data_IF_378658756483
#
_entry.id   IF_378658756483
#
_cell.length_a   1.000
_cell.length_b   1.000
_cell.length_c   1.000
_cell.angle_alpha   90.00
_cell.angle_beta   90.00
_cell.angle_gamma   90.00
#
_symmetry.space_group_name_H-M   'P 1'
#
loop_
_entity.id
_entity.type
_entity.pdbx_description
1 polymer ?
#
# COMPACT_ATOMS: atom_id res chain seq x y z
N UNK A 1 -7.31 -16.37 -7.09
CA UNK A 1 -6.29 -15.41 -6.33
C UNK A 1 -5.85 -14.77 -7.51
N UNK A 2 -4.99 -15.06 -8.38
CA UNK A 2 -4.39 -13.60 -9.65
C UNK A 2 -5.25 -12.36 -9.47
N UNK A 3 -6.49 -12.83 -10.13
CA UNK A 3 -7.57 -11.32 -9.92
C UNK A 3 -7.50 -10.89 -8.71
N UNK A 4 -7.89 -11.33 -7.50
CA UNK A 4 -7.57 -10.85 -5.73
C UNK A 4 -6.03 -10.36 -6.02
N UNK A 5 -5.37 -10.43 -5.99
CA UNK A 5 -4.30 -9.61 -5.82
C UNK A 5 -3.60 -8.31 -7.28
N UNK A 6 -4.20 -8.75 -8.41
CA UNK A 6 -4.45 -7.35 -9.51
C UNK A 6 -5.48 -6.10 -8.69
N UNK A 7 -6.40 -6.37 -7.99
CA UNK A 7 -7.47 -5.62 -7.04
C UNK A 7 -6.97 -5.22 -5.89
N UNK A 8 -5.95 -5.76 -5.39
CA UNK A 8 -5.13 -5.53 -4.28
C UNK A 8 -3.90 -4.13 -4.54
N UNK A 9 -3.64 -3.96 -5.61
CA UNK A 9 -2.45 -3.41 -6.31
C UNK A 9 -3.10 -2.10 -6.52
N UNK A 10 -4.50 -1.94 -6.57
CA UNK A 10 -5.55 -0.65 -6.77
C UNK A 10 -5.28 0.32 -5.60
N UNK A 11 -5.24 -1.04 -3.98
CA UNK A 11 -5.22 0.20 -2.97
C UNK A 11 -3.42 0.58 -2.84
N UNK A 12 -2.79 0.20 -3.56
CA UNK A 12 -1.12 0.97 -2.99
C UNK A 12 -0.81 2.26 -3.38
N UNK A 13 -0.21 2.97 -2.01
CA UNK A 13 -0.11 4.23 -1.59
C UNK A 13 -1.27 5.08 -0.95
N UNK A 14 -2.24 4.22 -1.13
CA UNK A 14 -3.54 5.02 -0.86
C UNK A 14 -4.40 4.14 0.51
N UNK A 15 -3.88 3.44 0.97
CA UNK A 15 -4.62 2.33 2.46
C UNK A 15 -3.74 2.51 3.37
N UNK A 16 -2.55 2.93 3.44
CA UNK A 16 -2.02 3.06 4.82
C UNK A 16 -3.08 3.80 5.87
N UNK A 17 -2.29 3.29 7.44
CA UNK A 17 -1.80 2.27 7.92
C UNK A 17 -1.91 0.87 7.20
N UNK A 18 -3.40 0.79 6.90
CA UNK A 18 -3.91 -0.61 6.72
C UNK A 18 -3.35 -1.73 5.07
N UNK A 19 -3.29 -2.49 4.85
CA UNK A 19 -2.98 -3.53 4.05
C UNK A 19 -3.89 -3.28 2.52
N UNK A 20 -2.65 -3.09 1.47
CA UNK A 20 -3.60 -3.24 0.29
C UNK A 20 -4.54 -4.63 -0.14
N UNK A 21 -5.11 -4.84 0.48
CA UNK A 21 -5.89 -6.37 0.30
C UNK A 21 -7.33 -6.28 -1.52
N UNK A 22 -7.42 -7.56 -1.59
CA UNK A 22 -8.00 -7.98 -2.76
C UNK A 22 -8.74 -9.33 -2.69
N UNK A 23 -10.14 -8.75 -2.88
CA UNK A 23 -11.09 -9.97 -2.88
C UNK A 23 -11.81 -10.07 -3.95
N UNK A 24 -11.91 -11.55 -4.62
CA UNK A 24 -12.95 -11.80 -5.59
C UNK A 24 -14.28 -13.21 -4.74
N UNK A 25 -15.44 -12.92 -4.95
CA UNK A 25 -16.57 -13.80 -5.11
C UNK A 25 -16.22 -14.75 -6.07
N UNK A 26 -16.55 -15.79 -6.03
CA UNK A 26 -16.72 -17.12 -7.25
C UNK A 26 -17.95 -17.90 -6.58
N UNK A 27 -19.12 -18.05 -7.18
CA UNK A 27 -19.87 -18.91 -7.31
C UNK A 27 -20.15 -19.44 -8.30
N UNK A 28 -20.69 -21.07 -8.76
CA UNK A 28 -21.22 -21.58 -10.18
C UNK A 28 -20.06 -20.89 -10.75
N UNK A 29 -18.73 -20.95 -10.61
CA UNK A 29 -17.30 -20.73 -11.83
C UNK A 29 -18.08 -19.42 -12.92
N UNK A 30 -18.94 -18.60 -11.70
CA UNK A 30 -18.85 -17.13 -12.11
C UNK A 30 -18.65 -16.10 -11.21
N UNK A 31 -17.62 -15.23 -11.67
CA UNK A 31 -17.64 -14.13 -10.69
C UNK A 31 -18.78 -13.31 -9.85
N UNK A 32 -19.51 -13.27 -8.40
CA UNK A 32 -20.49 -12.39 -8.44
C UNK A 32 -20.03 -11.35 -7.86
N UNK A 33 -18.76 -11.17 -6.87
CA UNK A 33 -18.16 -9.95 -6.46
C UNK A 33 -16.76 -9.95 -6.58
N UNK A 34 -16.37 -8.53 -6.44
CA UNK A 34 -15.16 -7.77 -6.19
C UNK A 34 -14.88 -7.03 -5.35
N UNK A 35 -13.66 -7.16 -4.78
CA UNK A 35 -13.25 -5.80 -3.97
C UNK A 35 -11.80 -5.50 -3.78
N UNK A 36 -11.32 -4.25 -3.78
CA UNK A 36 -10.45 -3.91 -2.96
C UNK A 36 -10.37 -3.01 -1.54
N UNK A 37 -9.42 -3.36 -1.08
CA UNK A 37 -9.39 -2.49 0.31
C UNK A 37 -9.23 -0.57 -0.25
N UNK A 38 -10.38 0.13 0.16
CA UNK A 38 -10.55 1.66 -0.19
C UNK A 38 -9.59 2.52 -0.03
N UNK A 39 -9.33 3.61 -0.07
CA UNK A 39 -8.69 4.83 0.37
C UNK A 39 -9.01 5.18 1.95
N UNK A 40 -7.76 5.17 2.62
CA UNK A 40 -8.35 5.37 3.85
C UNK A 40 -8.12 4.50 4.90
N UNK A 41 -7.57 3.16 3.62
CA UNK A 41 -8.12 1.74 4.07
C UNK A 41 -9.63 0.88 4.92
N UNK A 42 -10.48 2.08 4.70
CA UNK A 42 -11.48 0.95 4.69
C UNK A 42 -12.43 2.11 3.44
N UNK A 43 -14.05 1.00 2.88
CA UNK A 43 -14.12 -0.79 3.11
C UNK A 43 -13.33 -1.65 3.33
N UNK A 44 -13.04 -2.48 3.56
CA UNK A 44 -12.02 -3.30 3.62
C UNK A 44 -12.91 -4.36 1.87
N UNK A 45 -11.82 -5.04 1.35
CA UNK A 45 -12.12 -5.93 0.55
C UNK A 45 -12.78 -6.87 0.08
N UNK A 46 -12.81 -7.68 0.98
CA UNK A 46 -14.12 -8.38 1.50
C UNK A 46 -15.86 -7.99 1.79
N UNK A 47 -15.54 -7.02 2.37
CA UNK A 47 -17.22 -5.64 2.27
C UNK A 47 -17.67 -5.53 1.36
N UNK A 48 -16.68 -4.94 0.23
CA UNK A 48 -17.08 -4.65 -1.12
C UNK A 48 -17.26 -5.17 -2.01
N UNK A 49 -16.22 -6.65 -2.11
CA UNK A 49 -17.08 -7.72 -2.65
C UNK A 49 -18.55 -8.54 -2.45
N UNK A 50 -18.64 -8.76 -1.06
CA UNK A 50 -20.06 -8.97 -0.42
C UNK A 50 -21.02 -7.85 -0.69
N UNK A 51 -20.95 -6.68 -0.54
CA UNK A 51 -21.75 -6.09 -1.04
C UNK A 51 -22.50 -5.86 -2.60
N UNK A 52 -21.35 -6.06 -3.35
CA UNK A 52 -21.20 -6.15 -5.02
C UNK A 52 -21.98 -7.61 -5.09
N UNK A 53 -21.82 -8.52 -4.65
CA UNK A 53 -22.39 -9.70 -4.28
C UNK A 53 -23.88 -10.03 -4.18
N UNK A 54 -24.31 -9.32 -2.65
CA UNK A 54 -25.72 -9.61 -2.47
C UNK A 54 -25.79 -10.67 -1.96
N UNK A 55 -26.69 -11.01 -2.33
CA UNK A 55 -27.55 -13.00 -2.04
C UNK A 55 -26.68 -14.05 -2.72
N UNK A 56 -25.68 -13.54 -3.85
CA UNK A 56 -24.99 -14.66 -4.40
C UNK A 56 -23.74 -14.86 -4.05
N UNK A 57 -23.73 -14.04 -2.57
CA UNK A 57 -22.55 -14.49 -1.71
C UNK A 57 -22.63 -15.46 -1.36
N UNK A 58 -24.12 -16.15 -1.01
CA UNK A 58 -24.20 -17.46 -0.34
C UNK A 58 -23.97 -18.41 -1.08
N UNK A 59 -22.92 -19.50 -0.18
CA UNK A 59 -22.51 -20.85 -1.34
C UNK A 59 -21.32 -20.27 -2.24
N UNK A 60 -20.42 -18.83 -1.96
CA UNK A 60 -19.44 -18.41 -2.91
C UNK A 60 -18.04 -19.24 -2.17
N UNK A 61 -17.09 -19.05 -2.98
CA UNK A 61 -16.01 -19.14 -2.52
C UNK A 61 -15.15 -17.90 -2.27
N UNK A 62 -14.70 -17.13 -1.74
CA UNK A 62 -14.33 -16.30 -1.37
C UNK A 62 -12.37 -16.42 -1.86
N UNK A 63 -12.14 -15.52 -2.35
CA UNK A 63 -10.22 -15.72 -2.71
C UNK A 63 -9.95 -14.17 -2.18
N UNK A 64 -9.09 -14.09 -0.70
CA UNK A 64 -8.71 -13.20 -0.31
C UNK A 64 -7.07 -12.91 -0.42
N UNK A 65 -6.63 -12.02 -0.38
CA UNK A 65 -4.84 -11.94 -0.47
C UNK A 65 -4.49 -11.95 0.93
N UNK A 66 -4.84 -11.44 1.84
CA UNK A 66 -4.77 -11.48 2.44
C UNK A 66 -5.46 -12.36 3.97
N UNK A 67 -4.94 -12.75 4.93
CA UNK A 67 -6.42 -13.03 6.24
C UNK A 67 -7.47 -12.66 6.55
N UNK A 68 -8.57 -13.11 6.76
CA UNK A 68 -9.49 -11.82 6.73
C UNK A 68 -9.78 -11.70 8.53
N UNK A 69 -9.88 -10.17 7.88
CA UNK A 69 -9.57 -9.68 10.23
C UNK A 69 -10.57 -10.31 10.97
N UNK A 70 -9.68 -10.52 12.17
CA UNK A 70 -10.26 -10.96 13.44
C UNK A 70 -11.45 -9.95 14.69
N UNK A 71 -10.31 -8.50 14.65
CA UNK A 71 -10.41 -7.80 15.61
C UNK A 71 -11.78 -6.69 15.04
N UNK A 72 -12.60 -7.01 15.99
CA UNK A 72 -13.45 -5.43 15.92
C UNK A 72 -12.82 -4.62 16.27
N UNK A 73 -12.72 -3.13 15.30
CA UNK A 73 -12.13 -2.20 15.08
C UNK A 73 -13.84 -1.36 14.87
N UNK A 74 -13.50 0.08 13.78
CA UNK A 74 -14.66 0.72 13.33
C UNK A 74 -15.83 -0.07 12.68
N UNK A 75 -15.45 -1.34 12.26
CA UNK A 75 -16.55 -2.39 11.46
C UNK A 75 -16.49 -3.47 11.80
N UNK A 76 -17.26 -4.61 11.98
CA UNK A 76 -17.45 -6.05 12.28
C UNK A 76 -15.96 -6.58 11.80
N UNK A 77 -15.55 -7.18 12.20
CA UNK A 77 -14.47 -8.43 11.49
C UNK A 77 -15.07 -9.17 9.71
N UNK A 78 -14.28 -8.94 9.32
CA UNK A 78 -14.50 -9.93 7.41
C UNK A 78 -14.90 -11.00 7.68
N UNK A 79 -13.65 -11.95 8.50
CA UNK A 79 -14.04 -13.37 8.79
C UNK A 79 -15.86 -13.43 9.62
N UNK A 80 -16.36 -12.73 10.44
CA UNK A 80 -17.88 -12.72 10.97
C UNK A 80 -18.71 -12.70 9.43
N UNK A 81 -18.10 -11.34 8.88
CA UNK A 81 -18.92 -11.06 7.67
C UNK A 81 -19.47 -12.18 6.75
N UNK A 82 -17.61 -12.48 5.98
CA UNK A 82 -18.00 -13.82 5.49
C UNK A 82 -18.93 -14.85 5.60
N UNK A 83 -18.46 -15.29 7.28
CA UNK A 83 -19.76 -15.83 7.56
C UNK A 83 -21.36 -16.02 7.91
N UNK A 84 -21.39 -14.97 8.27
CA UNK A 84 -22.82 -14.30 8.15
C UNK A 84 -23.59 -14.00 6.68
N UNK A 85 -22.24 -14.06 5.25
CA UNK A 85 -22.95 -13.78 3.98
C UNK A 85 -23.47 -15.45 3.49
N UNK A 86 -22.61 -16.42 4.56
CA UNK A 86 -22.76 -17.59 4.13
C UNK A 86 -21.88 -18.14 2.82
N UNK A 87 -20.95 -17.88 3.17
CA UNK A 87 -19.52 -18.23 2.31
C UNK A 87 -19.26 -19.55 2.62
N UNK A 88 -19.27 -20.28 1.44
CA UNK A 88 -18.87 -21.89 1.74
C UNK A 88 -17.41 -22.31 2.22
N UNK A 89 -16.31 -21.29 1.12
CA UNK A 89 -15.10 -21.71 0.94
C UNK A 89 -14.13 -20.29 1.33
N UNK A 90 -13.06 -19.97 1.92
CA UNK A 90 -12.14 -18.67 1.96
C UNK A 90 -11.16 -19.93 1.45
N UNK A 91 -10.19 -19.17 0.23
CA UNK A 91 -9.08 -19.61 -0.63
C UNK A 91 -8.47 -18.16 0.33
N UNK A 92 -7.22 -18.00 0.81
CA UNK A 92 -6.57 -16.86 1.17
C UNK A 92 -4.87 -17.07 0.65
N UNK A 93 -4.17 -16.19 0.68
CA UNK A 93 -2.75 -16.17 -0.04
C UNK A 93 -1.92 -15.93 1.24
N UNK A 94 -2.06 -15.28 1.83
CA UNK A 94 -1.14 -15.34 3.16
C UNK A 94 -2.01 -15.22 4.72
N UNK A 95 -1.16 -15.58 5.66
CA UNK A 95 -1.73 -15.45 7.36
C UNK A 95 -1.13 -13.86 7.34
N UNK A 96 -2.03 -13.39 8.17
CA UNK A 96 -1.74 -12.19 8.60
C UNK A 96 -0.78 -12.02 9.59
N UNK A 97 0.39 -11.64 9.55
CA UNK A 97 1.48 -11.06 10.81
C UNK A 97 1.18 -10.50 12.04
N UNK A 98 0.08 -9.39 11.81
CA UNK A 98 -0.53 -8.73 13.35
C UNK A 98 -0.86 -9.38 14.01
N UNK A 99 -0.20 -9.94 15.64
CA UNK A 99 -0.92 -10.48 16.79
C UNK A 99 -2.29 -10.39 16.68
N UNK A 100 -2.98 -9.25 16.37
CA UNK A 100 -4.41 -9.48 16.58
C UNK A 100 -5.29 -10.08 16.00
N UNK A 101 -4.81 -10.64 15.12
CA UNK A 101 -4.96 -11.42 13.46
C UNK A 101 -4.68 -12.70 13.65
N UNK A 102 -3.23 -12.88 12.80
CA UNK A 102 -2.65 -14.03 13.53
C UNK A 102 -3.12 -15.74 13.46
N UNK A 103 -3.78 -16.36 12.41
CA UNK A 103 -4.57 -17.29 12.39
C UNK A 103 -6.08 -16.96 12.85
N UNK A 104 -6.52 -16.12 13.45
CA UNK A 104 -7.76 -16.03 14.21
C UNK A 104 -8.70 -16.07 13.43
N UNK A 105 -8.48 -15.29 12.14
CA UNK A 105 -9.40 -15.02 11.42
C UNK A 105 -9.92 -16.22 10.54
N UNK A 106 -8.75 -17.24 10.21
CA UNK A 106 -9.02 -18.64 9.79
C UNK A 106 -9.84 -19.26 10.69
N UNK A 107 -9.56 -19.28 11.72
CA UNK A 107 -9.97 -20.02 13.07
C UNK A 107 -11.43 -19.77 12.87
N UNK A 108 -12.05 -18.48 13.11
CA UNK A 108 -13.25 -17.82 13.35
C UNK A 108 -14.46 -18.97 11.67
N UNK A 109 -13.47 -18.73 10.74
CA UNK A 109 -14.13 -19.78 9.31
C UNK A 109 -14.46 -21.08 9.97
N UNK A 110 -13.57 -21.52 10.24
CA UNK A 110 -13.07 -22.80 9.94
C UNK A 110 -14.44 -22.99 11.59
N UNK A 111 -14.36 -22.85 12.91
CA UNK A 111 -15.56 -22.71 13.40
C UNK A 111 -17.06 -22.93 13.51
N UNK A 112 -17.35 -21.59 12.18
CA UNK A 112 -18.29 -21.97 11.60
C UNK A 112 -18.62 -22.59 10.15
N UNK A 113 -17.59 -23.65 9.92
CA UNK A 113 -18.15 -24.68 8.97
C UNK A 113 -17.81 -24.24 7.65
N UNK A 114 -16.80 -22.81 7.72
CA UNK A 114 -16.42 -22.49 6.42
C UNK A 114 -14.92 -23.46 6.23
N UNK A 115 -14.77 -23.52 4.83
CA UNK A 115 -13.84 -24.68 4.46
C UNK A 115 -12.78 -23.90 4.31
N UNK A 116 -11.35 -23.69 4.91
CA UNK A 116 -10.42 -22.87 4.82
C UNK A 116 -9.21 -23.35 4.02
N UNK A 117 -8.58 -22.76 2.67
CA UNK A 117 -6.96 -23.06 2.16
C UNK A 117 -6.58 -22.05 2.21
N UNK A 118 -4.89 -22.07 3.00
CA UNK A 118 -4.23 -20.97 2.88
C UNK A 118 -2.84 -21.23 1.77
N UNK A 119 -2.06 -19.60 1.66
CA UNK A 119 -0.86 -20.59 1.20
C UNK A 119 -1.42 -20.18 -0.72
N UNK A 120 -2.21 -19.79 -1.21
CA UNK A 120 -2.61 -19.64 -2.76
C UNK A 120 -2.12 -18.54 -2.93
N UNK A 121 -0.70 -18.85 -4.14
CA UNK A 121 0.11 -17.47 -4.31
C UNK A 121 0.51 -16.64 -3.67
N UNK A 122 1.02 -17.54 -2.05
CA UNK A 122 1.73 -16.96 -1.41
C UNK A 122 2.96 -15.62 -1.95
N UNK A 123 3.83 -16.26 -2.66
CA UNK A 123 4.79 -15.46 -2.56
C UNK A 123 4.29 -14.33 -3.68
N UNK A 124 3.57 -14.21 -4.65
CA UNK A 124 2.68 -12.82 -5.26
C UNK A 124 2.30 -12.34 -4.06
N UNK A 125 1.58 -12.56 -3.20
CA UNK A 125 1.44 -11.70 -2.21
C UNK A 125 1.96 -10.90 -1.26
N UNK A 126 2.82 -11.61 -0.62
CA UNK A 126 4.26 -11.48 -0.18
C UNK A 126 4.77 -10.00 -0.64
N UNK A 127 5.36 -10.15 -1.79
CA UNK A 127 5.79 -8.90 -3.16
C UNK A 127 4.80 -7.71 -3.11
N UNK A 128 3.54 -8.40 -2.90
CA UNK A 128 2.16 -6.65 -3.13
C UNK A 128 2.59 -6.75 -1.57
N UNK A 129 2.48 -7.48 -0.40
CA UNK A 129 2.07 -6.87 0.69
C UNK A 129 3.08 -6.51 1.61
N UNK A 130 4.77 -6.72 0.73
CA UNK A 130 5.71 -6.60 1.11
C UNK A 130 6.39 -5.21 2.16
N UNK A 131 5.27 -3.83 2.10
CA UNK A 131 5.21 -2.40 2.67
C UNK A 131 4.85 -2.56 4.18
N UNK A 132 3.45 -3.61 4.15
CA UNK A 132 2.44 -3.42 5.03
C UNK A 132 3.20 -4.99 6.42
N UNK A 133 4.02 -5.75 5.34
CA UNK A 133 4.35 -6.70 6.46
C UNK A 133 5.91 -6.56 6.61
N UNK A 134 6.63 -5.63 6.34
CA UNK A 134 8.16 -5.00 6.83
C UNK A 134 7.26 -3.98 8.13
N UNK A 135 6.32 -2.97 8.30
CA UNK A 135 5.99 -2.32 8.68
C UNK A 135 5.00 -3.07 9.98
N UNK A 136 4.91 -4.26 9.97
CA UNK A 136 4.66 -4.92 10.88
C UNK A 136 5.58 -5.74 11.99
N UNK A 137 6.44 -5.94 10.90
CA UNK A 137 7.91 -7.26 11.42
C UNK A 137 8.77 -6.39 12.27
N UNK A 138 8.96 -4.90 11.51
CA UNK A 138 10.10 -4.27 11.97
C UNK A 138 9.90 -2.76 12.58
N UNK A 139 8.72 -2.61 12.38
CA UNK A 139 8.25 -1.18 12.79
C UNK A 139 8.60 -0.11 12.07
N UNK A 140 8.90 -0.28 10.57
CA UNK A 140 9.32 1.04 9.71
C UNK A 140 8.57 0.36 8.70
N UNK A 141 9.01 1.65 7.63
CA UNK A 141 7.98 0.87 5.86
C UNK A 141 8.64 0.44 5.34
N UNK A 142 8.53 -0.05 4.22
CA UNK A 142 9.60 -0.42 3.17
C UNK A 142 10.34 0.76 2.33
N UNK A 143 11.58 0.99 2.02
CA UNK A 143 12.02 1.96 1.29
C UNK A 143 12.01 1.11 0.05
N UNK A 144 11.89 2.53 -1.16
CA UNK A 144 11.77 2.03 -2.40
C UNK A 144 13.26 3.22 -2.86
N UNK A 145 14.62 3.16 -2.71
CA UNK A 145 15.21 3.67 -3.65
C UNK A 145 15.26 4.15 -5.31
N UNK A 146 15.22 5.28 -5.86
CA UNK A 146 15.28 5.92 -7.22
C UNK A 146 16.45 6.35 -7.15
N UNK A 147 17.03 5.95 -8.06
CA UNK A 147 18.25 6.70 -8.36
C UNK A 147 18.08 6.91 -10.45
N UNK A 148 18.82 8.36 -10.46
CA UNK A 148 18.93 8.61 -11.68
C UNK A 148 20.42 8.97 -11.76
N UNK A 149 21.33 8.46 -12.71
CA UNK A 149 22.84 8.49 -12.99
C UNK A 149 22.99 8.43 -14.42
N UNK A 150 23.98 9.07 -15.05
CA UNK A 150 24.67 8.68 -16.40
C UNK A 150 24.92 7.54 -16.06
N UNK A 151 25.61 6.61 -17.56
CA UNK A 151 26.30 5.48 -17.90
C UNK A 151 27.52 5.23 -16.83
N UNK A 152 28.08 6.44 -16.16
CA UNK A 152 29.77 6.81 -15.74
C UNK A 152 28.73 6.19 -14.16
N UNK A 153 27.55 6.43 -14.03
CA UNK A 153 27.50 6.55 -12.17
C UNK A 153 27.47 7.69 -12.02
N UNK A 154 27.10 9.24 -12.55
CA UNK A 154 27.23 10.46 -11.81
C UNK A 154 25.71 10.61 -12.07
N UNK A 155 25.62 11.18 -10.53
CA UNK A 155 24.00 12.37 -10.69
C UNK A 155 24.40 13.42 -10.88
N UNK A 156 24.89 14.01 -11.14
CA UNK A 156 25.22 15.63 -11.93
C UNK A 156 26.59 15.65 -12.50
N UNK A 157 26.80 16.87 -13.12
CA UNK A 157 27.75 17.13 -13.70
C UNK A 157 28.74 17.90 -12.91
N UNK A 158 30.24 17.84 -13.30
CA UNK A 158 31.03 18.94 -12.24
C UNK A 158 30.77 20.21 -11.54
N UNK A 159 29.76 20.82 -12.55
CA UNK A 159 29.12 22.17 -12.83
C UNK A 159 27.74 22.38 -11.17
N UNK A 160 27.04 20.49 -11.42
CA UNK A 160 26.01 20.51 -10.42
C UNK A 160 24.69 20.52 -11.45
N UNK A 161 25.26 20.55 -12.61
CA UNK A 161 23.85 20.34 -13.61
C UNK A 161 23.48 18.48 -13.75
N UNK A 162 22.28 18.67 -13.33
CA UNK A 162 21.12 16.90 -13.25
C UNK A 162 19.93 17.30 -14.00
N UNK A 163 20.22 17.84 -14.70
CA UNK A 163 18.94 17.77 -15.91
C UNK A 163 19.04 17.92 -17.42
N UNK A 164 18.75 17.02 -18.02
CA UNK A 164 17.85 15.72 -17.73
C UNK A 164 18.65 14.45 -18.17
N UNK A 165 19.17 13.55 -17.18
CA UNK A 165 19.51 12.38 -16.76
C UNK A 165 18.61 11.29 -17.91
N UNK A 166 17.60 11.26 -17.57
CA UNK A 166 16.51 10.40 -17.97
C UNK A 166 15.46 10.68 -19.10
N UNK A 167 14.94 10.26 -19.48
CA UNK A 167 14.30 10.32 -21.05
C UNK A 167 12.64 11.07 -20.36
N UNK A 168 11.98 11.17 -20.99
CA UNK A 168 10.36 11.66 -20.49
C UNK A 168 9.44 10.62 -19.91
N UNK A 169 9.91 9.43 -20.96
CA UNK A 169 9.30 7.95 -20.50
C UNK A 169 9.50 7.35 -18.51
N UNK A 170 10.68 7.39 -18.71
CA UNK A 170 11.59 7.03 -17.25
C UNK A 170 11.06 8.31 -16.58
N UNK A 171 10.69 9.50 -16.39
CA UNK A 171 10.02 10.46 -15.85
C UNK A 171 8.34 10.15 -15.54
N UNK A 172 7.86 10.14 -16.73
CA UNK A 172 6.59 9.37 -16.41
C UNK A 172 6.56 8.02 -15.54
N UNK A 173 7.53 7.12 -15.68
CA UNK A 173 7.41 5.64 -14.94
C UNK A 173 7.67 6.38 -13.49
N UNK A 174 8.51 7.10 -13.16
CA UNK A 174 8.78 7.83 -11.81
C UNK A 174 7.23 8.25 -11.37
N UNK A 175 6.25 8.98 -11.52
CA UNK A 175 5.23 9.51 -11.39
C UNK A 175 4.23 8.30 -11.03
N UNK A 176 4.37 6.96 -12.03
CA UNK A 176 3.68 6.08 -11.61
C UNK A 176 4.20 5.04 -10.32
N UNK A 177 5.32 5.07 -9.85
CA UNK A 177 5.62 4.38 -8.83
C UNK A 177 5.62 5.92 -7.64
N UNK A 178 5.40 6.39 -7.70
CA UNK A 178 4.64 7.64 -6.32
C UNK A 178 3.49 6.93 -6.35
N UNK A 179 2.84 6.61 -7.28
CA UNK A 179 1.05 6.05 -7.14
C UNK A 179 1.06 5.06 -6.53
N UNK A 180 2.14 4.45 -6.36
CA UNK A 180 2.06 2.80 -5.58
C UNK A 180 2.99 3.05 -3.82
N UNK A 181 3.26 4.82 -3.43
CA UNK A 181 4.05 4.54 -2.42
C UNK A 181 2.81 5.87 -1.18
N UNK A 182 2.71 5.52 -0.42
CA UNK A 182 2.50 6.23 0.63
C UNK A 182 3.10 7.43 0.74
N UNK A 183 4.29 7.72 0.50
CA UNK A 183 4.94 8.61 0.78
C UNK A 183 6.44 8.85 -0.19
N UNK A 184 6.74 10.22 -0.61
CA UNK A 184 7.40 10.41 -1.36
C UNK A 184 9.02 11.05 -0.47
N UNK A 185 9.55 10.69 -0.76
CA UNK A 185 10.96 11.43 0.80
C UNK A 185 12.58 12.32 -0.52
N UNK A 186 12.92 13.33 0.02
CA UNK A 186 14.16 13.63 -0.68
C UNK A 186 14.85 13.86 0.96
N UNK A 187 16.27 14.66 0.54
CA UNK A 187 17.38 15.37 1.41
C UNK A 187 17.06 16.61 1.48
N UNK A 188 17.73 17.31 2.26
CA UNK A 188 17.16 18.63 2.75
C UNK A 188 18.21 19.60 1.47
N UNK A 189 19.32 19.12 1.02
CA UNK A 189 19.88 19.50 -0.08
C UNK A 189 19.02 19.55 -1.25
N UNK A 190 18.41 18.62 -2.04
CA UNK A 190 17.50 18.46 -2.98
C UNK A 190 16.88 19.03 -2.60
N UNK A 191 15.74 18.99 -1.92
CA UNK A 191 14.62 20.16 -1.37
C UNK A 191 14.86 21.51 -1.69
N UNK A 192 16.33 21.87 -1.20
CA UNK A 192 16.45 23.24 -1.74
C UNK A 192 17.02 23.58 -2.54
N UNK A 193 17.67 22.76 -3.34
CA UNK A 193 18.30 22.87 -4.97
C UNK A 193 17.10 23.60 -5.57
N UNK A 194 16.42 22.26 -6.03
CA UNK A 194 15.37 22.13 -6.94
C UNK A 194 13.53 22.64 -6.70
N UNK A 195 13.60 22.46 -5.49
CA UNK A 195 12.14 22.73 -4.93
C UNK A 195 11.10 21.93 -5.17
N UNK A 196 10.98 20.78 -4.73
CA UNK A 196 10.29 19.74 -6.02
C UNK A 196 8.89 19.81 -5.46
N UNK A 197 7.97 19.36 -6.08
CA UNK A 197 6.81 19.59 -5.81
C UNK A 197 6.31 18.11 -5.14
N UNK A 198 7.24 16.88 -5.82
CA UNK A 198 7.27 15.66 -4.93
C UNK A 198 5.49 15.27 -4.65
N UNK A 199 5.04 15.23 -6.23
CA UNK A 199 3.34 14.94 -6.77
C UNK A 199 3.37 14.18 -7.20
N UNK A 200 2.30 13.66 -7.53
CA UNK A 200 1.89 12.73 -8.88
C UNK A 200 1.22 13.50 -9.77
N UNK A 201 1.73 13.72 -11.08
CA UNK A 201 1.09 14.46 -12.23
C UNK A 201 1.22 13.07 -13.44
N UNK A 202 0.06 13.89 -14.78
CA UNK A 202 -0.12 12.54 -15.68
C UNK A 202 -1.08 12.06 -15.56
N UNK A 203 -1.52 11.51 -14.40
CA UNK A 203 -2.42 10.44 -13.93
C UNK A 203 -3.91 10.27 -13.31
N UNK A 204 -4.27 11.92 -13.99
CA UNK A 204 -6.05 12.32 -13.70
C UNK A 204 -6.00 13.23 -12.21
N UNK A 205 -7.03 13.44 -11.38
CA UNK A 205 -6.89 13.68 -10.30
C UNK A 205 -6.91 12.59 -9.01
N UNK A 206 -5.78 12.60 -8.46
CA UNK A 206 -5.81 11.39 -7.27
C UNK A 206 -5.25 12.20 -5.97
N UNK A 207 -5.60 10.88 -4.67
CA UNK A 207 -4.85 11.11 -3.67
C UNK A 207 -3.41 11.63 -3.62
N UNK A 208 -2.69 12.48 -3.06
CA UNK A 208 -1.45 12.98 -3.39
C UNK A 208 -0.85 12.03 -2.27
N UNK A 209 0.59 11.70 -2.39
CA UNK A 209 1.10 10.85 -1.87
C UNK A 209 1.76 12.22 -0.50
N UNK A 210 2.33 11.56 1.01
CA UNK A 210 2.49 12.85 1.63
C UNK A 210 4.51 12.77 1.14
N UNK A 211 4.47 14.15 1.24
CA UNK A 211 6.15 14.49 0.77
C UNK A 211 6.64 14.80 1.90
N UNK A 212 7.96 14.04 2.38
CA UNK A 212 8.89 13.80 3.14
C UNK A 212 10.21 14.50 3.09
N UNK A 213 10.95 15.35 3.80
CA UNK A 213 12.16 16.23 3.40
C UNK A 213 13.08 15.38 5.02
N UNK A 214 13.62 14.90 4.92
CA UNK A 214 14.88 14.63 5.96
C UNK A 214 15.72 15.60 5.80
N UNK A 215 15.68 16.00 6.89
CA UNK A 215 16.54 17.83 6.72
C UNK A 215 16.46 17.73 8.52
N UNK A 216 17.72 18.61 8.94
CA UNK A 216 17.94 19.03 10.66
C UNK A 216 17.63 20.62 10.53
N UNK A 217 17.43 21.13 9.39
CA UNK A 217 17.49 22.29 9.22
C UNK A 217 16.33 23.15 8.72
N UNK A 218 15.80 24.04 8.99
CA UNK A 218 14.48 24.41 8.41
C UNK A 218 14.23 23.80 7.41
N UNK A 219 12.70 23.56 6.77
CA UNK A 219 12.44 23.07 5.13
C UNK A 219 12.77 24.07 4.54
N UNK A 220 13.20 23.93 3.21
CA UNK A 220 12.62 25.38 2.30
C UNK A 220 11.06 25.22 2.11
N UNK A 221 11.08 26.51 1.48
CA UNK A 221 9.66 26.65 1.18
C UNK A 221 9.30 25.77 -0.12
N UNK A 222 8.43 24.78 0.02
CA UNK A 222 7.91 23.98 -1.00
C UNK A 222 6.29 24.26 -1.05
N UNK A 223 5.52 23.71 -2.05
CA UNK A 223 4.26 24.16 -2.34
C UNK A 223 3.54 23.91 -1.03
N UNK A 224 2.55 24.38 -0.60
CA UNK A 224 1.71 24.62 0.25
C UNK A 224 0.47 22.85 -0.05
N UNK A 225 0.34 22.87 1.14
CA UNK A 225 -0.98 21.80 0.72
C UNK A 225 -2.00 21.59 0.18
N UNK A 226 -2.44 21.64 -1.07
CA UNK A 226 -3.61 21.35 -2.03
C UNK A 226 -3.90 20.13 -2.69
N UNK A 227 -5.10 20.39 -3.61
CA UNK A 227 -5.46 19.30 -4.44
C UNK A 227 -4.15 18.73 -5.34
N UNK A 228 -3.00 19.07 -5.19
CA UNK A 228 -1.86 18.72 -6.38
C UNK A 228 -0.93 18.41 -5.52
N UNK A 229 -0.54 18.74 -4.07
CA UNK A 229 0.56 18.25 -3.41
C UNK A 229 -0.10 17.54 -1.52
N UNK A 230 0.23 16.55 -1.23
CA UNK A 230 -0.14 16.23 -0.55
C UNK A 230 0.96 17.11 0.62
N UNK A 231 0.35 15.99 2.27
CA UNK A 231 0.91 16.98 3.39
C UNK A 231 2.57 17.20 3.07
N UNK A 232 3.22 18.27 4.06
CA UNK A 232 4.65 18.25 4.19
C UNK A 232 5.50 18.03 5.31
N UNK A 233 5.88 16.83 5.36
CA UNK A 233 6.46 16.09 6.55
C UNK A 233 7.91 16.16 6.56
N UNK A 234 8.29 17.13 7.84
CA UNK A 234 9.86 16.80 7.79
C UNK A 234 10.49 16.18 9.13
N UNK A 235 11.20 15.51 9.04
CA UNK A 235 12.30 14.56 9.78
C UNK A 235 13.78 14.41 10.32
N UNK A 236 14.18 13.93 10.83
CA UNK A 236 15.17 14.31 11.29
C UNK A 236 16.35 13.38 11.88
N UNK A 237 17.56 13.02 11.91
CA UNK A 237 18.12 12.08 12.90
C UNK A 237 18.97 10.97 12.23
N UNK A 238 19.00 9.91 12.33
CA UNK A 238 20.15 8.84 12.08
C UNK A 238 18.67 8.03 11.31
N UNK A 239 19.14 7.66 10.23
CA UNK A 239 17.99 6.71 9.12
C UNK A 239 17.24 5.59 9.72
N UNK A 240 17.34 5.31 10.98
CA UNK A 240 16.67 4.22 11.82
C UNK A 240 15.92 4.76 12.88
N UNK A 241 15.98 5.91 12.80
CA UNK A 241 14.71 6.53 14.41
C UNK A 241 13.96 7.03 13.02
N UNK A 242 14.26 8.09 12.27
CA UNK A 242 13.32 8.65 11.14
C UNK A 242 12.27 8.04 10.53
N UNK A 243 12.98 6.68 9.65
CA UNK A 243 12.54 5.59 9.30
C UNK A 243 11.04 4.87 10.47
N UNK A 244 11.66 4.60 11.78
CA UNK A 244 10.59 4.08 12.64
C UNK A 244 9.58 5.16 13.22
N UNK A 245 10.17 6.55 13.35
CA UNK A 245 8.97 7.41 13.06
C UNK A 245 7.94 7.42 12.15
N UNK A 246 8.03 7.40 10.99
CA UNK A 246 7.11 7.08 9.36
C UNK A 246 6.84 5.87 9.53
N UNK A 247 7.51 4.88 10.37
CA UNK A 247 6.59 3.75 10.59
C UNK A 247 5.63 3.67 11.72
N UNK A 248 5.88 4.48 13.04
CA UNK A 248 4.82 4.79 13.76
C UNK A 248 3.49 5.47 13.47
N UNK A 249 3.83 6.42 12.19
CA UNK A 249 2.78 7.29 11.61
C UNK A 249 2.12 6.45 10.33
N UNK A 250 2.16 5.22 10.47
CA UNK A 250 1.29 4.21 9.82
C UNK A 250 1.44 4.40 8.31
N UNK A 251 2.84 4.98 7.84
CA UNK A 251 3.36 4.62 6.52
C UNK A 251 3.98 3.35 6.32
N UNK A 252 3.42 2.50 5.03
CA UNK A 252 3.93 0.86 4.61
C UNK A 252 4.87 1.74 3.55
N UNK A 253 4.98 2.47 2.74
CA UNK A 253 5.23 2.13 1.40
C UNK A 253 6.36 3.83 1.43
N UNK A 254 7.62 4.21 1.39
CA UNK A 254 7.96 5.07 1.27
C UNK A 254 9.13 5.08 -0.11
N UNK A 255 8.70 6.14 -1.00
CA UNK A 255 9.90 5.72 -2.99
C UNK A 255 10.57 7.43 -1.99
N UNK A 256 11.89 6.65 -1.96
CA UNK A 256 12.95 8.08 -2.35
C UNK A 256 13.54 8.38 -3.31
N UNK A 257 13.60 9.35 -3.63
CA UNK A 257 14.17 10.07 -4.94
C UNK A 257 15.56 10.53 -4.88
N UNK A 258 16.17 10.41 -3.43
CA UNK A 258 17.94 10.79 -3.87
C UNK A 258 17.73 11.91 -2.36
N UNK A 259 18.91 12.58 -2.58
CA UNK A 259 19.16 13.73 -2.42
C UNK A 259 20.33 13.29 -0.99
#
# INVERSE_FOLDING_TARGET
MRQALALARRGLGNTWPNPAVGCVLIRDGRVVGRGWTQPGGRPHAEAMALAQAGAAARGATAYVTLEPCAHHGKTPPCAEALVRAGIARVVSALTDPDPRVAGRGHAILRAAGVAVTEGVCESDAREAQRGFLTRVAQGRPMLTLKLASSFDGRIATASGESQWITGAQARRHVHALRLTHDAVMVGGETARADRPGLNVRGFGALRQPVRIVVSSRAPPELPAEDAAHGPLWQVSGPPEAFMAELGARGLTRVFCEGG
#
